data_IF_677276224947
#
_entry.id   IF_677276224947
#
_cell.length_a   1.000
_cell.length_b   1.000
_cell.length_c   1.000
_cell.angle_alpha   90.00
_cell.angle_beta   90.00
_cell.angle_gamma   90.00
#
_symmetry.space_group_name_H-M   'P 1'
#
loop_
_entity.id
_entity.type
_entity.pdbx_description
1 polymer ?
#
# COMPACT_ATOMS: atom_id res chain seq x y z
N UNK A 1 15.39 -19.04 11.47
CA UNK A 1 15.01 -18.40 11.55
C UNK A 1 14.43 -17.82 11.43
N UNK A 2 14.23 -17.52 11.48
CA UNK A 2 13.67 -16.99 11.51
C UNK A 2 13.22 -16.54 10.83
N UNK A 3 13.10 -17.31 10.95
CA UNK A 3 12.02 -17.22 10.71
C UNK A 3 11.43 -16.02 10.03
N UNK A 4 10.76 -16.00 9.59
CA UNK A 4 10.22 -15.15 8.76
C UNK A 4 10.94 -13.85 9.08
N UNK A 5 11.57 -13.46 8.06
CA UNK A 5 12.65 -12.34 8.44
C UNK A 5 12.56 -11.83 6.80
N UNK A 6 11.61 -10.32 7.49
CA UNK A 6 11.94 -9.42 6.75
C UNK A 6 12.94 -8.72 6.75
N UNK A 7 13.50 -8.86 5.52
CA UNK A 7 15.04 -7.99 5.31
C UNK A 7 14.70 -6.07 5.29
N UNK A 8 13.60 -6.08 5.44
CA UNK A 8 12.90 -4.62 5.43
C UNK A 8 12.23 -4.70 6.57
N UNK A 9 12.40 -3.80 8.02
CA UNK A 9 11.24 -3.67 8.97
C UNK A 9 9.80 -2.20 7.95
N UNK A 10 8.95 -2.44 8.49
CA UNK A 10 7.68 -2.20 7.84
C UNK A 10 7.12 -0.77 9.02
N UNK A 11 6.79 -0.08 8.58
CA UNK A 11 6.52 0.85 9.47
C UNK A 11 4.96 1.34 9.41
N UNK A 12 4.45 2.00 10.61
CA UNK A 12 3.40 2.55 10.09
C UNK A 12 3.35 3.95 9.80
N UNK A 13 2.23 4.24 9.36
CA UNK A 13 2.36 5.66 8.23
C UNK A 13 1.80 6.80 9.07
N UNK A 14 2.21 7.45 9.17
CA UNK A 14 1.45 8.97 9.70
C UNK A 14 0.36 9.45 9.08
N UNK A 15 -0.39 10.20 9.65
CA UNK A 15 -1.65 11.07 8.67
C UNK A 15 -2.14 10.11 7.92
N UNK A 16 -2.56 11.31 6.64
CA UNK A 16 -3.28 10.37 5.65
C UNK A 16 -2.46 10.14 4.58
N UNK A 17 -2.01 8.75 4.23
CA UNK A 17 -1.34 8.38 3.20
C UNK A 17 -2.17 7.37 2.76
N UNK A 18 -2.19 7.83 1.08
CA UNK A 18 -3.42 6.89 0.51
C UNK A 18 -1.86 6.70 -0.84
N UNK A 19 -2.53 5.16 -1.12
CA UNK A 19 -1.90 4.53 -2.65
C UNK A 19 -3.14 4.61 -3.54
N UNK A 20 -2.79 5.08 -4.87
CA UNK A 20 -3.51 4.86 -6.18
C UNK A 20 -2.94 3.75 -7.02
N UNK A 21 -3.60 2.84 -7.68
CA UNK A 21 -3.66 1.38 -7.97
C UNK A 21 -3.67 2.14 -9.46
N UNK A 22 -2.87 1.53 -9.92
CA UNK A 22 -3.67 1.54 -11.88
C UNK A 22 -2.97 2.50 -12.75
N UNK A 23 -2.86 2.77 -13.65
CA UNK A 23 -2.35 3.53 -14.86
C UNK A 23 -3.58 5.13 -14.44
N UNK A 24 -4.52 4.57 -13.97
CA UNK A 24 -6.09 5.76 -13.88
C UNK A 24 -6.50 5.83 -12.57
N UNK A 25 -6.00 5.41 -11.77
CA UNK A 25 -6.30 5.87 -10.16
C UNK A 25 -7.66 4.91 -10.20
N UNK A 26 -7.62 2.97 -10.30
CA UNK A 26 -8.42 2.85 -10.52
C UNK A 26 -9.26 2.37 -9.11
N UNK A 27 -7.89 2.22 -8.26
CA UNK A 27 -8.78 1.95 -6.83
C UNK A 27 -7.71 2.66 -6.27
N UNK A 28 -7.99 3.38 -5.23
CA UNK A 28 -7.35 4.27 -4.45
C UNK A 28 -7.71 3.68 -2.93
N UNK A 29 -6.25 3.56 -1.86
CA UNK A 29 -6.36 2.99 -0.41
C UNK A 29 -5.99 3.81 0.82
N UNK A 30 -6.14 3.56 1.48
CA UNK A 30 -5.18 3.95 2.52
C UNK A 30 -4.33 3.13 2.95
N UNK A 31 -3.12 3.66 3.09
CA UNK A 31 -2.27 2.93 3.19
C UNK A 31 -1.80 2.18 5.02
N UNK A 32 -1.95 1.11 5.18
CA UNK A 32 -1.96 0.33 6.48
C UNK A 32 -0.79 0.57 7.11
N UNK A 33 0.73 0.28 6.54
CA UNK A 33 2.22 -0.05 6.58
C UNK A 33 2.84 -0.22 5.19
N UNK A 34 4.12 0.28 5.50
CA UNK A 34 4.78 0.92 4.40
C UNK A 34 5.97 0.32 4.86
N UNK A 35 7.30 -0.43 3.93
CA UNK A 35 8.96 -0.46 3.61
C UNK A 35 9.41 -0.30 2.48
N UNK A 36 10.33 -0.34 2.52
CA UNK A 36 11.25 -0.51 1.09
C UNK A 36 11.03 -0.71 -0.17
N UNK A 37 10.23 -2.12 0.60
CA UNK A 37 9.84 -3.42 -0.09
C UNK A 37 8.31 -3.35 -0.63
N UNK A 38 7.45 -2.38 -0.32
CA UNK A 38 6.00 -2.85 -0.34
C UNK A 38 5.01 -1.98 0.71
N UNK A 39 4.45 -1.94 0.35
CA UNK A 39 3.21 -1.31 1.09
C UNK A 39 2.17 -2.14 1.60
N UNK A 40 1.19 -2.19 2.68
CA UNK A 40 -0.14 -2.84 2.38
C UNK A 40 -1.13 -1.74 3.14
N UNK A 41 -2.43 -1.80 2.22
CA UNK A 41 -3.46 -0.80 1.75
C UNK A 41 -4.86 -1.17 2.54
N UNK A 42 -5.80 -0.44 2.82
CA UNK A 42 -7.43 -0.78 2.69
C UNK A 42 -7.65 -0.04 1.59
N UNK A 43 -8.71 -1.19 1.18
CA UNK A 43 -9.76 -0.14 0.06
C UNK A 43 -11.04 -0.93 0.08
N UNK A 44 -11.94 0.14 -0.21
CA UNK A 44 -13.39 -0.37 -0.32
C UNK A 44 -13.98 -0.86 -1.79
N UNK A 45 -14.90 -2.15 -1.56
CA UNK A 45 -15.74 -2.34 -2.94
C UNK A 45 -16.70 -2.73 -2.78
N UNK A 46 -17.29 -2.88 -3.55
CA UNK A 46 -18.58 -3.45 -3.62
C UNK A 46 -18.27 -5.10 -3.49
N UNK A 47 -19.41 -5.54 -2.85
CA UNK A 47 -19.42 -6.72 -2.45
C UNK A 47 -19.32 -8.18 -3.54
N UNK A 48 -20.15 -7.65 -4.30
CA UNK A 48 -20.02 -8.82 -5.66
C UNK A 48 -18.76 -8.64 -6.25
N UNK A 49 -18.11 -8.01 -6.14
CA UNK A 49 -16.95 -7.89 -6.71
C UNK A 49 -15.46 -8.57 -6.22
N UNK A 50 -14.35 -9.31 -6.84
CA UNK A 50 -13.91 -10.12 -5.98
C UNK A 50 -12.17 -9.36 -6.12
N UNK A 51 -11.67 -8.46 -6.02
CA UNK A 51 -11.00 -7.54 -6.21
C UNK A 51 -10.74 -7.19 -7.16
N UNK A 52 -9.35 -6.76 -7.83
CA UNK A 52 -9.43 -5.82 -8.89
C UNK A 52 -9.60 -6.37 -10.47
N UNK A 53 -9.96 -5.61 -11.34
CA UNK A 53 -10.56 -6.36 -12.93
C UNK A 53 -9.27 -6.60 -13.53
N UNK A 54 -8.18 -5.83 -13.50
CA UNK A 54 -7.22 -5.78 -14.39
C UNK A 54 -6.14 -5.71 -13.45
N UNK A 55 -4.93 -6.59 -13.95
CA UNK A 55 -3.86 -6.74 -13.62
C UNK A 55 -3.19 -5.47 -13.21
N UNK A 56 -2.62 -5.24 -12.14
CA UNK A 56 -2.56 -3.95 -11.47
C UNK A 56 -0.54 -4.08 -11.74
N UNK A 57 -0.02 -3.05 -12.11
CA UNK A 57 1.84 -2.86 -12.05
C UNK A 57 2.06 -1.84 -11.49
N UNK A 58 1.51 -0.86 -11.33
CA UNK A 58 2.10 0.18 -10.53
C UNK A 58 1.17 1.15 -9.88
N UNK A 59 1.75 1.72 -8.71
CA UNK A 59 0.91 2.36 -7.89
C UNK A 59 1.83 3.91 -7.56
N UNK A 60 0.93 4.76 -6.80
CA UNK A 60 1.37 6.31 -6.55
C UNK A 60 0.86 6.53 -5.13
N UNK A 61 2.07 7.12 -4.42
CA UNK A 61 1.82 6.82 -2.62
C UNK A 61 1.58 8.61 -3.01
N UNK A 62 0.78 9.00 -2.15
CA UNK A 62 0.66 10.18 -1.57
C UNK A 62 -0.04 10.85 -0.47
N UNK A 63 0.30 11.77 0.32
CA UNK A 63 -0.01 12.05 1.35
C UNK A 63 -0.85 13.54 1.35
N UNK A 64 -1.85 13.18 1.88
CA UNK A 64 -2.99 14.25 1.51
C UNK A 64 -2.59 15.44 2.99
N UNK A 65 -2.75 16.27 2.16
CA UNK A 65 -2.44 17.96 2.86
C UNK A 65 -0.92 18.26 2.62
N UNK A 66 -0.63 17.25 1.94
CA UNK A 66 1.53 17.55 2.10
C UNK A 66 1.46 17.60 0.06
N UNK A 67 3.09 18.09 0.31
CA UNK A 67 3.41 17.87 -1.60
C UNK A 67 3.79 16.78 -1.88
N UNK A 68 4.05 15.43 -0.94
CA UNK A 68 4.79 14.33 -0.91
C UNK A 68 3.78 13.66 -2.09
N UNK A 69 4.68 13.38 -2.82
CA UNK A 69 3.57 12.40 -4.15
C UNK A 69 4.70 11.16 -4.76
N UNK A 70 4.89 10.29 -4.99
CA UNK A 70 5.80 9.19 -5.44
C UNK A 70 4.93 8.23 -6.62
N UNK A 71 5.28 8.51 -7.77
CA UNK A 71 4.18 8.28 -8.67
C UNK A 71 5.13 6.82 -9.42
N UNK A 72 3.73 6.65 -10.08
CA UNK A 72 4.50 5.54 -11.21
C UNK A 72 5.52 4.30 -10.42
N UNK A 73 5.22 3.91 -9.62
CA UNK A 73 6.19 2.93 -8.70
C UNK A 73 5.58 1.59 -9.29
N UNK A 74 6.47 0.81 -9.97
CA UNK A 74 6.44 -0.67 -10.50
C UNK A 74 5.59 -1.13 -9.11
N UNK A 75 5.00 -2.26 -9.52
CA UNK A 75 4.34 -3.28 -8.11
C UNK A 75 4.12 -4.42 -8.59
N UNK A 76 3.60 -5.65 -7.78
CA UNK A 76 3.01 -6.60 -8.19
C UNK A 76 1.87 -6.92 -6.85
N UNK A 77 0.91 -7.57 -6.49
CA UNK A 77 -0.05 -7.63 -6.24
C UNK A 77 1.11 -9.22 -5.10
N UNK A 78 0.73 -8.94 -3.92
CA UNK A 78 1.11 -10.12 -3.04
C UNK A 78 0.07 -10.65 -2.97
N UNK A 79 -0.83 -10.00 -2.11
CA UNK A 79 -2.35 -10.54 -1.65
C UNK A 79 -3.55 -9.50 -1.93
N UNK A 80 -4.87 -9.84 -1.62
CA UNK A 80 -5.64 -9.08 -2.16
C UNK A 80 -6.95 -10.02 -1.27
N UNK A 81 -7.23 -9.46 -0.10
CA UNK A 81 -7.89 -10.32 0.37
C UNK A 81 -9.31 -9.58 1.19
N UNK A 82 -10.54 -10.12 1.71
CA UNK A 82 -11.26 -9.17 2.17
C UNK A 82 -11.03 -9.46 3.73
N UNK A 83 -10.93 -7.94 4.47
CA UNK A 83 -10.86 -7.92 5.67
C UNK A 83 -11.46 -8.39 6.48
N UNK A 84 -11.45 -8.84 7.64
CA UNK A 84 -12.15 -9.88 8.71
C UNK A 84 -13.36 -9.31 9.65
N UNK A 85 -12.74 -7.79 9.19
CA UNK A 85 -13.61 -6.56 10.01
C UNK A 85 -14.74 -6.02 9.28
N UNK A 86 -14.96 -6.86 8.16
CA UNK A 86 -15.50 -6.09 6.86
C UNK A 86 -17.46 -6.16 7.51
N UNK A 87 -18.32 -5.74 7.77
CA UNK A 87 -19.46 -5.74 8.03
C UNK A 87 -19.75 -6.49 7.15
N UNK A 88 -20.25 -7.82 7.36
CA UNK A 88 -20.87 -9.18 6.83
C UNK A 88 -22.55 -9.24 6.35
N UNK A 89 -22.71 -9.21 4.77
CA UNK A 89 -23.69 -8.67 4.28
C UNK A 89 -23.60 -7.26 3.37
N UNK A 90 -23.19 -6.85 4.10
CA UNK A 90 -22.62 -5.34 3.24
C UNK A 90 -23.05 -5.16 1.62
N UNK A 91 -23.35 -4.13 1.45
CA UNK A 91 -23.02 -4.11 0.29
C UNK A 91 -21.60 -3.69 -0.56
N UNK A 92 -21.14 -2.46 0.47
CA UNK A 92 -19.62 -2.17 0.58
C UNK A 92 -18.20 -3.04 1.34
N UNK A 93 -17.80 -3.79 0.81
CA UNK A 93 -16.86 -4.30 2.14
C UNK A 93 -15.64 -3.43 2.03
N UNK A 94 -14.98 -4.02 2.78
CA UNK A 94 -13.53 -3.40 3.04
C UNK A 94 -12.44 -4.81 2.75
N UNK A 95 -11.63 -4.02 1.67
CA UNK A 95 -10.31 -5.46 1.79
C UNK A 95 -9.06 -4.68 2.15
N UNK A 96 -7.88 -5.66 2.36
CA UNK A 96 -6.75 -5.44 2.31
C UNK A 96 -5.37 -6.08 1.00
N UNK A 97 -4.88 -5.21 0.90
CA UNK A 97 -4.24 -5.73 -0.30
C UNK A 97 -2.36 -5.13 0.17
N UNK A 98 -2.01 -6.15 -0.50
CA UNK A 98 -0.31 -6.31 -0.40
C UNK A 98 0.45 -6.24 -1.63
N UNK A 99 1.31 -5.06 -1.62
CA UNK A 99 1.86 -4.84 -2.86
C UNK A 99 3.78 -5.16 -2.48
N UNK A 100 4.34 -5.48 -3.67
CA UNK A 100 5.40 -5.49 -3.75
C UNK A 100 5.85 -4.62 -4.50
N UNK A 101 7.13 -3.70 -4.22
CA UNK A 101 7.96 -3.14 -5.12
C UNK A 101 8.72 -3.93 -5.96
N UNK A 102 8.59 -3.36 -7.62
CA UNK A 102 9.34 -3.69 -8.09
C UNK A 102 10.33 -2.69 -8.32
N UNK A 103 11.38 -2.90 -9.51
CA UNK A 103 12.65 -2.04 -9.54
C UNK A 103 12.49 -0.67 -9.27
N UNK A 104 12.95 0.03 -8.35
CA UNK A 104 13.09 1.61 -8.05
C UNK A 104 14.16 2.53 -9.10
N UNK A 105 13.56 3.49 -9.46
CA UNK A 105 14.26 4.58 -9.99
C UNK A 105 15.30 5.49 -9.08
N UNK A 106 16.41 5.92 -9.15
CA UNK A 106 17.18 6.42 -8.11
C UNK A 106 16.19 7.01 -7.53
N UNK A 107 15.30 8.11 -8.43
CA UNK A 107 14.78 9.12 -7.59
C UNK A 107 13.38 8.39 -6.58
N UNK A 108 12.82 7.82 -7.34
CA UNK A 108 12.46 7.02 -6.79
C UNK A 108 12.53 6.07 -4.74
N UNK A 109 13.51 5.80 -5.21
CA UNK A 109 13.99 5.17 -3.89
C UNK A 109 14.89 6.12 -2.93
N UNK A 110 15.14 7.59 -3.38
CA UNK A 110 15.11 8.64 -2.33
C UNK A 110 14.15 9.14 -1.77
N UNK A 111 13.28 9.66 -2.44
CA UNK A 111 11.69 9.79 -1.98
C UNK A 111 11.45 8.62 -1.30
N UNK A 112 11.60 7.62 -1.14
CA UNK A 112 10.79 6.60 -0.68
C UNK A 112 11.51 6.73 0.88
N UNK A 113 12.76 6.66 0.91
CA UNK A 113 13.58 6.31 2.32
C UNK A 113 13.21 7.69 2.83
N UNK A 114 13.16 8.94 2.01
CA UNK A 114 12.71 9.88 2.93
C UNK A 114 11.34 10.23 3.41
N UNK A 115 10.52 9.06 2.70
CA UNK A 115 9.31 9.31 3.51
C UNK A 115 9.16 8.31 4.50
N UNK A 116 9.87 7.28 4.45
CA UNK A 116 10.11 6.35 5.91
C UNK A 116 10.87 6.94 6.99
N UNK A 117 11.84 8.07 6.60
CA UNK A 117 12.34 8.99 7.65
C UNK A 117 11.46 9.72 8.64
N UNK A 118 10.67 10.50 7.92
CA UNK A 118 10.03 11.54 7.86
C UNK A 118 8.70 11.65 7.97
N UNK A 119 7.79 10.55 7.46
CA UNK A 119 6.28 10.29 7.57
C UNK A 119 5.98 8.99 8.09
N UNK A 120 6.89 8.61 8.62
CA UNK A 120 6.24 7.24 9.39
C UNK A 120 6.68 6.97 10.94
N UNK A 121 6.06 6.32 11.97
CA UNK A 121 6.08 5.90 12.85
C UNK A 121 7.42 4.76 13.48
N UNK A 122 7.11 4.04 14.66
CA UNK A 122 8.20 3.45 15.02
C UNK A 122 7.85 1.91 13.91
N UNK A 123 9.22 1.24 13.67
CA UNK A 123 8.61 -0.25 12.76
C UNK A 123 7.93 -1.11 13.79
N UNK A 124 6.65 -1.47 13.41
CA UNK A 124 6.24 -2.73 13.39
C UNK A 124 6.86 -3.70 14.23
N UNK A 125 6.74 -4.21 15.28
CA UNK A 125 6.37 -5.21 15.80
C UNK A 125 6.51 -6.65 15.21
N UNK A 126 7.32 -7.38 15.20
CA UNK A 126 7.63 -8.61 14.70
C UNK A 126 6.79 -9.71 14.33
#
# INVERSE_FOLDING_TARGET
MDVEQRESPRFCVQGQTFAALGSEFETVGKVNDISIKGLALSYLCKSNKAGFDTDVSQVDIFLSGNSFHLSKVLCEIVYDIQDPTSIKDSIIIKRRCGLHFGELSKSQSEQLELFLKNYTTEPLSP
#
